data_IF_565791677469
#
_entry.id   IF_565791677469
#
_cell.length_a   1.000
_cell.length_b   1.000
_cell.length_c   1.000
_cell.angle_alpha   90.00
_cell.angle_beta   90.00
_cell.angle_gamma   90.00
#
_symmetry.space_group_name_H-M   'P 1'
#
loop_
_entity.id
_entity.type
_entity.pdbx_description
1 polymer ?
#
# COMPACT_ATOMS: atom_id res chain seq x y z
N UNK A 1 -8.95 -11.63 -2.85
CA UNK A 1 -7.49 -11.11 -1.97
C UNK A 1 -6.46 -11.69 -3.13
N UNK A 2 -5.94 -10.56 -3.87
CA UNK A 2 -5.34 -10.85 -5.06
C UNK A 2 -3.74 -11.38 -4.79
N UNK A 3 -3.30 -11.42 -3.78
CA UNK A 3 -2.47 -11.74 -3.00
C UNK A 3 -2.51 -13.28 -2.65
N UNK A 4 -3.31 -14.15 -2.38
CA UNK A 4 -3.76 -14.97 -1.45
C UNK A 4 -4.20 -15.93 -3.03
N UNK A 5 -4.13 -15.52 -4.07
CA UNK A 5 -4.91 -16.47 -5.47
C UNK A 5 -3.56 -16.59 -6.22
N UNK A 6 -2.72 -15.55 -5.95
CA UNK A 6 -1.17 -15.44 -6.64
C UNK A 6 0.27 -15.28 -6.04
N UNK A 7 0.31 -16.70 -5.15
CA UNK A 7 1.05 -16.72 -4.30
C UNK A 7 2.62 -16.48 -4.67
N UNK A 8 2.87 -16.37 -5.92
CA UNK A 8 4.52 -15.68 -6.98
C UNK A 8 4.60 -14.23 -6.86
N UNK A 9 3.45 -13.85 -5.99
CA UNK A 9 3.20 -11.93 -6.24
C UNK A 9 4.04 -11.82 -4.61
N UNK A 10 4.22 -10.72 -4.72
CA UNK A 10 4.83 -10.11 -3.45
C UNK A 10 4.73 -8.35 -3.40
N UNK A 11 4.12 -7.92 -2.22
CA UNK A 11 4.17 -6.80 -2.30
C UNK A 11 5.78 -6.41 -2.00
N UNK A 12 6.31 -5.19 -2.41
CA UNK A 12 7.44 -4.71 -2.35
C UNK A 12 7.25 -3.62 -2.00
N UNK A 13 8.19 -2.76 -1.25
CA UNK A 13 7.78 -1.29 -0.35
C UNK A 13 8.13 -0.51 -1.05
N UNK A 14 7.57 0.95 -1.20
CA UNK A 14 7.42 2.11 -2.27
C UNK A 14 8.37 2.89 -1.77
N UNK A 15 9.37 3.65 -2.41
CA UNK A 15 9.70 4.71 -1.99
C UNK A 15 9.54 5.95 -3.47
N UNK A 16 9.17 6.96 -2.44
CA UNK A 16 8.81 8.00 -3.50
C UNK A 16 9.78 8.90 -3.75
N UNK A 17 10.20 9.69 -4.61
CA UNK A 17 11.57 10.65 -4.95
C UNK A 17 11.26 11.95 -4.34
N UNK A 18 10.45 12.07 -3.78
CA UNK A 18 9.72 13.64 -2.80
C UNK A 18 9.44 13.21 -1.82
N UNK A 19 9.33 14.30 -0.74
CA UNK A 19 9.25 14.12 0.35
C UNK A 19 7.40 14.37 0.47
N UNK A 20 6.80 13.79 0.46
CA UNK A 20 5.51 13.82 0.02
C UNK A 20 5.15 13.36 1.67
N UNK A 21 4.13 13.82 2.35
CA UNK A 21 3.29 13.11 3.49
C UNK A 21 2.73 11.70 3.27
N UNK A 22 3.29 10.43 3.01
CA UNK A 22 2.65 8.97 2.71
C UNK A 22 2.04 8.70 3.90
N UNK A 23 1.16 7.49 3.91
CA UNK A 23 0.98 6.93 5.19
C UNK A 23 0.77 5.66 4.76
N UNK A 24 1.28 4.41 5.55
CA UNK A 24 1.21 3.03 5.21
C UNK A 24 -0.37 2.54 5.08
N UNK A 25 -0.67 1.25 4.71
CA UNK A 25 -1.58 0.68 4.27
C UNK A 25 -2.13 0.49 6.00
N UNK A 26 -3.22 0.60 5.61
CA UNK A 26 -4.04 0.02 7.37
C UNK A 26 -3.93 -1.72 7.37
N UNK A 27 -3.94 -1.97 8.44
CA UNK A 27 -4.03 -3.79 8.62
C UNK A 27 -5.14 -3.57 9.31
N UNK A 28 -6.07 -2.75 9.69
CA UNK A 28 -7.02 -3.06 10.06
C UNK A 28 -8.56 -2.07 9.79
N UNK A 29 -9.74 -2.32 8.84
CA UNK A 29 -11.08 -1.85 8.85
C UNK A 29 -12.01 -2.12 9.10
N UNK A 30 -13.03 -1.35 9.68
CA UNK A 30 -14.36 -2.16 9.91
C UNK A 30 -13.82 -3.48 10.30
N UNK A 31 -13.38 -3.31 11.46
CA UNK A 31 -13.16 -5.16 12.22
C UNK A 31 -12.93 -6.16 11.51
N UNK A 32 -12.18 -5.87 10.15
CA UNK A 32 -11.39 -6.82 9.20
C UNK A 32 -10.25 -6.41 9.37
N UNK A 33 -9.55 -7.41 9.66
CA UNK A 33 -8.30 -7.66 9.78
C UNK A 33 -7.22 -8.02 8.59
N UNK A 34 -6.40 -7.31 7.79
CA UNK A 34 -5.67 -7.60 6.67
C UNK A 34 -3.96 -7.84 7.53
N UNK A 35 -3.80 -8.75 6.46
CA UNK A 35 -1.66 -9.18 6.52
C UNK A 35 -1.18 -7.96 6.80
N UNK A 36 -0.04 -8.16 7.90
CA UNK A 36 0.97 -6.98 7.86
C UNK A 36 1.65 -5.99 6.69
N UNK A 37 1.75 -7.15 5.58
CA UNK A 37 2.22 -7.06 4.21
C UNK A 37 1.41 -5.87 3.38
N UNK A 38 0.84 -5.40 3.79
CA UNK A 38 -0.06 -4.27 3.69
C UNK A 38 0.63 -2.76 3.71
N UNK A 39 1.29 -3.02 4.94
CA UNK A 39 1.97 -1.82 5.34
C UNK A 39 3.09 -1.13 4.36
N UNK A 40 3.58 -2.11 3.35
CA UNK A 40 4.30 -1.81 1.84
C UNK A 40 4.06 -1.03 1.20
N UNK A 41 2.53 -1.27 1.51
CA UNK A 41 1.53 0.32 0.08
C UNK A 41 1.60 1.65 0.54
N UNK A 42 1.20 2.48 -0.08
CA UNK A 42 0.95 3.57 0.53
C UNK A 42 -0.38 4.15 0.52
N UNK A 43 -0.48 5.56 1.08
CA UNK A 43 -1.66 5.98 0.65
C UNK A 43 -1.79 7.60 0.90
N UNK A 44 -2.23 8.03 0.11
CA UNK A 44 -1.85 9.33 -0.17
C UNK A 44 -3.10 10.33 0.04
N UNK A 45 -3.49 11.23 0.92
CA UNK A 45 -4.87 11.68 1.64
C UNK A 45 -5.08 13.19 0.91
N UNK A 46 -6.23 13.56 0.37
CA UNK A 46 -6.43 14.75 -0.33
C UNK A 46 -5.47 15.73 0.44
N UNK A 47 -5.66 15.76 1.59
CA UNK A 47 -5.47 16.76 2.53
C UNK A 47 -4.23 17.29 3.17
N UNK A 48 -3.65 16.04 2.89
CA UNK A 48 -2.15 16.05 2.64
C UNK A 48 -1.32 16.68 1.67
N UNK A 49 -1.99 16.76 0.28
CA UNK A 49 -1.35 16.76 -1.11
C UNK A 49 -1.88 18.05 -1.56
N UNK A 50 -2.69 18.59 -1.31
CA UNK A 50 -3.79 19.51 -1.87
C UNK A 50 -3.85 19.50 -3.38
N UNK A 51 -4.68 18.07 -3.37
CA UNK A 51 -4.70 17.06 -4.65
C UNK A 51 -5.34 15.83 -4.40
N UNK A 52 -5.95 14.95 -4.94
CA UNK A 52 -6.48 13.57 -5.56
C UNK A 52 -5.81 12.55 -4.26
N UNK A 53 -6.94 11.36 -3.45
CA UNK A 53 -6.03 10.70 -2.97
C UNK A 53 -6.07 9.80 -3.62
N UNK A 54 -4.94 9.01 -3.24
CA UNK A 54 -4.59 7.90 -3.92
C UNK A 54 -4.14 6.76 -2.81
N UNK A 55 -4.18 4.85 -3.41
CA UNK A 55 -3.53 3.81 -2.75
C UNK A 55 -2.88 3.11 -3.76
N UNK A 56 -1.50 3.35 -3.21
CA UNK A 56 -0.45 2.58 -4.31
C UNK A 56 0.03 1.37 -3.75
N UNK A 57 0.18 0.15 -4.45
CA UNK A 57 0.81 -0.84 -4.21
C UNK A 57 1.92 -1.24 -5.53
N UNK A 58 3.03 -1.42 -5.18
CA UNK A 58 4.17 -1.97 -5.98
C UNK A 58 4.04 -3.41 -5.63
N UNK A 59 3.62 -4.20 -7.09
CA UNK A 59 3.69 -5.98 -6.80
C UNK A 59 4.52 -6.14 -7.83
N UNK A 60 5.91 -6.92 -7.24
CA UNK A 60 6.77 -7.96 -8.03
C UNK A 60 6.50 -9.33 -8.30
N UNK A 61 6.82 -10.07 -9.30
CA UNK A 61 7.04 -11.77 -8.95
C UNK A 61 8.67 -11.68 -8.36
N UNK A 62 9.06 -12.18 -7.57
CA UNK A 62 10.36 -12.41 -6.72
C UNK A 62 11.62 -13.08 -8.16
N UNK A 63 12.67 -12.58 -7.66
CA UNK A 63 13.42 -13.46 -9.07
C UNK A 63 13.82 -15.03 -8.24
#
# INVERSE_FOLDING_TARGET
DFLKVHPEAVLDEIELPFSLNLVHGVTEWRGYRFSEVIKRCIRVYPHMVNSWGFFVARIKRPD
#
